data_IF_262261240072
#
_entry.id   IF_262261240072
#
_cell.length_a   1.000
_cell.length_b   1.000
_cell.length_c   1.000
_cell.angle_alpha   90.00
_cell.angle_beta   90.00
_cell.angle_gamma   90.00
#
_symmetry.space_group_name_H-M   'P 1'
#
loop_
_entity.id
_entity.type
_entity.pdbx_description
1 polymer ?
#
# COMPACT_ATOMS: atom_id res chain seq x y z
N UNK A 1 -4.27 1.75 -0.79
CA UNK A 1 -3.12 2.94 -1.07
C UNK A 1 -2.75 3.28 0.00
N UNK A 2 -3.50 3.54 1.48
CA UNK A 2 -3.14 3.84 2.92
C UNK A 2 -2.11 3.31 3.42
N UNK A 3 -1.40 1.82 3.42
CA UNK A 3 -0.50 0.88 3.70
C UNK A 3 1.13 1.57 3.35
N UNK A 4 0.72 1.81 1.72
CA UNK A 4 2.11 2.04 1.08
C UNK A 4 2.35 3.78 1.34
N UNK A 5 1.10 4.82 1.15
CA UNK A 5 1.76 6.05 1.88
C UNK A 5 2.33 6.08 3.38
N UNK A 6 1.98 5.35 4.28
CA UNK A 6 2.32 5.47 5.53
C UNK A 6 3.78 4.85 5.38
N UNK A 7 3.87 3.69 4.47
CA UNK A 7 5.24 2.81 4.68
C UNK A 7 6.36 3.24 3.78
N UNK A 8 5.60 4.53 2.29
CA UNK A 8 7.17 4.96 1.90
C UNK A 8 7.35 6.51 2.64
N UNK A 9 5.93 7.39 2.98
CA UNK A 9 6.14 8.46 3.66
C UNK A 9 6.73 8.81 5.10
N UNK A 10 5.86 7.95 5.56
CA UNK A 10 5.88 8.80 7.45
C UNK A 10 7.41 8.59 8.27
N UNK A 11 7.82 7.73 7.90
CA UNK A 11 9.44 7.44 9.05
C UNK A 11 9.97 6.55 8.52
N UNK A 12 11.24 6.12 9.28
CA UNK A 12 12.20 5.20 9.05
C UNK A 12 12.13 3.68 9.22
N UNK A 13 10.64 3.33 9.79
CA UNK A 13 10.55 1.96 9.83
C UNK A 13 9.30 1.85 9.97
N UNK A 14 8.83 0.62 9.46
CA UNK A 14 7.09 -0.11 9.32
C UNK A 14 6.90 -0.80 10.28
N UNK A 15 5.88 -0.91 10.76
CA UNK A 15 5.31 -2.32 11.80
C UNK A 15 3.93 -2.25 10.79
N UNK A 16 3.49 -3.59 11.01
CA UNK A 16 1.90 -4.22 10.87
C UNK A 16 1.98 -5.42 11.76
N UNK A 17 0.65 -5.05 12.40
CA UNK A 17 0.51 -5.98 13.39
C UNK A 17 -0.29 -6.97 12.85
N UNK A 18 0.14 -8.47 13.50
CA UNK A 18 -0.60 -9.55 12.96
C UNK A 18 -2.19 -9.68 12.39
N UNK A 19 -2.23 -10.16 11.21
CA UNK A 19 -3.47 -10.11 9.92
C UNK A 19 -3.59 -8.70 9.39
N UNK A 20 -2.94 -8.09 9.89
CA UNK A 20 -3.44 -6.67 9.28
C UNK A 20 -3.06 -6.44 7.58
N UNK A 21 -2.01 -6.99 7.36
CA UNK A 21 -1.26 -7.54 6.32
C UNK A 21 -2.22 -7.72 5.12
N UNK A 22 -3.04 -8.64 5.31
CA UNK A 22 -4.35 -9.19 4.13
C UNK A 22 -5.92 -8.37 4.98
N UNK A 23 -5.81 -7.44 5.59
CA UNK A 23 -6.78 -6.93 6.22
C UNK A 23 -7.79 -7.79 6.98
N UNK A 24 -7.41 -8.53 7.72
CA UNK A 24 -8.22 -9.81 8.54
C UNK A 24 -9.65 -8.90 8.97
N UNK A 25 -10.74 -9.43 8.96
CA UNK A 25 -11.94 -8.88 9.34
C UNK A 25 -11.91 -9.17 10.69
N UNK A 26 -13.41 -8.42 11.17
CA UNK A 26 -13.35 -8.59 12.60
C UNK A 26 -12.25 -8.09 13.43
N UNK A 27 -12.57 -8.01 15.03
CA UNK A 27 -11.95 -7.19 16.05
C UNK A 27 -11.19 -8.12 16.20
N UNK A 28 -10.07 -7.94 17.34
CA UNK A 28 -9.01 -8.91 18.59
C UNK A 28 -10.09 -9.02 20.08
N UNK A 29 -10.56 -9.89 20.30
CA UNK A 29 -10.90 -9.90 21.70
C UNK A 29 -10.73 -10.80 22.49
N UNK A 30 -9.65 -10.51 23.73
CA UNK A 30 -9.36 -11.89 24.58
C UNK A 30 -10.52 -12.30 25.33
N UNK A 31 -10.49 -13.15 25.91
CA UNK A 31 -11.95 -14.24 26.94
C UNK A 31 -11.48 -13.59 27.94
N UNK A 32 -12.41 -12.91 28.44
CA UNK A 32 -13.04 -12.25 29.74
C UNK A 32 -14.23 -12.63 30.68
N UNK A 33 -14.56 -12.17 31.64
CA UNK A 33 -15.29 -12.02 31.99
C UNK A 33 -17.14 -11.45 31.48
N UNK A 34 -16.48 -10.30 31.10
CA UNK A 34 -17.66 -9.39 30.42
C UNK A 34 -18.48 -10.42 28.96
N UNK A 35 -17.39 -10.95 28.45
CA UNK A 35 -17.96 -12.39 27.25
C UNK A 35 -17.62 -13.25 27.42
N UNK A 36 -18.06 -13.63 28.99
CA UNK A 36 -17.99 -15.43 29.41
C UNK A 36 -16.96 -16.15 29.11
N UNK A 37 -16.08 -15.50 28.87
CA UNK A 37 -14.57 -16.34 28.63
C UNK A 37 -14.53 -16.75 27.07
N UNK A 38 -15.09 -15.88 26.35
CA UNK A 38 -15.37 -16.28 24.90
C UNK A 38 -13.67 -16.54 23.98
N UNK A 39 -13.81 -17.43 22.99
CA UNK A 39 -12.10 -17.32 22.80
C UNK A 39 -12.70 -17.12 20.72
N UNK A 40 -14.09 -16.98 20.62
CA UNK A 40 -14.34 -16.37 19.12
C UNK A 40 -13.70 -15.59 18.35
N UNK A 41 -13.22 -14.44 18.74
CA UNK A 41 -12.33 -13.40 18.69
C UNK A 41 -10.84 -13.62 18.92
N UNK A 42 -10.05 -14.27 19.97
CA UNK A 42 -9.05 -14.81 20.16
C UNK A 42 -8.28 -15.27 19.05
N UNK A 43 -8.88 -15.00 17.66
CA UNK A 43 -7.45 -16.03 16.87
C UNK A 43 -7.41 -14.99 15.67
N UNK A 44 -6.64 -15.77 15.16
CA UNK A 44 -6.22 -15.51 13.30
C UNK A 44 -7.07 -16.34 12.33
N UNK A 45 -7.72 -16.01 11.54
CA UNK A 45 -8.15 -16.80 10.21
C UNK A 45 -7.10 -16.21 9.22
N UNK A 46 -6.01 -16.80 9.42
CA UNK A 46 -4.99 -16.93 8.25
C UNK A 46 -5.60 -18.06 6.56
N UNK A 47 -5.96 -18.79 6.97
CA UNK A 47 -7.03 -19.53 5.47
C UNK A 47 -7.52 -18.15 4.79
N UNK A 48 -8.41 -17.04 5.40
CA UNK A 48 -8.77 -15.96 4.08
C UNK A 48 -7.79 -15.55 3.18
N UNK A 49 -6.46 -15.44 3.89
CA UNK A 49 -5.51 -15.25 2.64
C UNK A 49 -5.22 -16.12 2.04
N UNK A 50 -4.97 -17.26 2.35
CA UNK A 50 -4.62 -18.31 1.40
C UNK A 50 -5.95 -18.82 0.31
N UNK A 51 -7.03 -18.88 1.02
CA UNK A 51 -8.38 -19.01 -0.05
C UNK A 51 -8.36 -18.48 -1.42
N UNK A 52 -7.75 -18.99 -2.37
CA UNK A 52 -8.50 -18.31 -4.03
C UNK A 52 -9.75 -18.19 -4.21
N UNK A 53 -10.53 -18.27 -3.47
CA UNK A 53 -11.79 -17.34 -3.65
C UNK A 53 -12.17 -16.62 -3.17
N UNK A 54 -11.34 -16.23 -2.27
CA UNK A 54 -11.57 -14.94 -1.59
C UNK A 54 -10.78 -13.54 -2.08
N UNK A 55 -11.01 -12.31 -1.68
CA UNK A 55 -10.35 -11.21 -1.76
C UNK A 55 -9.02 -10.63 -1.38
N UNK A 56 -9.13 -11.08 0.46
CA UNK A 56 -7.83 -11.18 1.20
C UNK A 56 -6.30 -11.45 0.41
N UNK A 57 -6.42 -12.48 -0.25
CA UNK A 57 -5.25 -12.67 -1.18
C UNK A 57 -4.42 -11.56 -1.66
N UNK A 58 -5.43 -10.43 -2.14
CA UNK A 58 -4.89 -9.62 -3.12
C UNK A 58 -4.47 -8.50 -1.82
N UNK A 59 -5.10 -8.14 -1.15
CA UNK A 59 -4.28 -7.53 -0.09
C UNK A 59 -3.01 -7.89 0.35
N UNK A 60 -3.12 -8.88 1.01
CA UNK A 60 -1.93 -9.98 1.55
C UNK A 60 -0.53 -10.20 0.25
N UNK A 61 -0.93 -10.42 -1.06
CA UNK A 61 0.15 -9.84 -2.02
C UNK A 61 0.82 -8.43 -1.97
N UNK A 62 -0.14 -7.79 -1.99
CA UNK A 62 -0.10 -6.09 -2.25
C UNK A 62 0.84 -5.66 -0.79
N UNK A 63 1.07 -6.30 0.42
CA UNK A 63 1.87 -5.91 1.50
C UNK A 63 3.19 -6.59 1.40
N UNK A 64 2.82 -8.10 0.97
CA UNK A 64 4.09 -8.96 0.29
C UNK A 64 5.41 -7.87 -0.74
N UNK A 65 4.66 -7.48 -1.89
CA UNK A 65 5.47 -6.50 -2.77
C UNK A 65 5.58 -4.95 -2.71
N UNK A 66 4.81 -3.98 -1.37
CA UNK A 66 5.75 -3.31 -0.92
C UNK A 66 6.67 -3.51 -0.19
N UNK A 67 6.82 -4.73 0.99
CA UNK A 67 7.77 -5.15 1.34
C UNK A 67 9.52 -5.06 0.41
N UNK A 68 8.72 -6.64 -0.28
CA UNK A 68 9.88 -6.70 -1.19
C UNK A 68 10.51 -5.36 -2.09
N UNK A 69 9.67 -4.25 -2.51
CA UNK A 69 10.63 -3.09 -3.12
C UNK A 69 11.05 -2.13 -1.99
N UNK A 70 10.74 -2.06 -1.27
CA UNK A 70 11.89 -1.73 0.16
C UNK A 70 12.76 -2.15 0.26
N UNK A 71 12.36 -3.46 0.60
CA UNK A 71 14.19 -4.25 0.69
C UNK A 71 14.95 -3.28 -0.41
N UNK A 72 14.57 -3.49 -2.03
CA UNK A 72 15.24 -3.37 -3.16
C UNK A 72 15.83 -1.91 -3.01
N UNK A 73 14.84 -1.25 -2.64
CA UNK A 73 15.15 0.45 -3.07
C UNK A 73 15.79 0.82 -1.80
N UNK A 74 15.11 0.66 -0.57
CA UNK A 74 15.72 0.90 0.83
C UNK A 74 15.17 2.65 0.63
N UNK A 75 14.44 2.92 1.14
CA UNK A 75 13.48 3.75 1.50
C UNK A 75 13.24 4.54 3.07
N UNK A 76 12.89 3.36 3.77
CA UNK A 76 13.11 3.26 4.95
C UNK A 76 13.90 4.19 6.01
N UNK A 77 15.39 3.51 5.30
CA UNK A 77 16.92 3.50 5.15
C UNK A 77 17.14 5.46 4.57
N UNK A 78 16.65 5.71 3.92
CA UNK A 78 16.83 6.94 2.93
C UNK A 78 16.41 8.05 3.97
N UNK A 79 17.14 9.04 3.76
CA UNK A 79 16.34 10.36 3.58
C UNK A 79 15.31 10.58 3.76
N UNK A 80 14.29 11.68 4.40
CA UNK A 80 13.16 11.64 4.22
C UNK A 80 12.23 12.41 3.11
N UNK A 81 11.38 12.06 2.65
CA UNK A 81 10.72 12.14 1.14
C UNK A 81 10.64 13.88 0.95
N UNK A 82 10.73 13.86 -0.20
CA UNK A 82 10.64 15.34 -0.59
C UNK A 82 9.27 15.62 -1.23
N UNK A 83 8.73 16.28 -1.04
CA UNK A 83 6.89 16.59 -1.44
C UNK A 83 7.45 17.55 -2.64
N UNK A 84 6.89 16.91 -3.49
CA UNK A 84 7.10 17.76 -5.10
C UNK A 84 5.51 18.54 -5.73
N UNK A 85 4.54 17.56 -5.32
CA UNK A 85 3.00 18.06 -5.58
C UNK A 85 2.23 17.53 -4.27
N UNK A 86 1.04 18.63 -3.40
CA UNK A 86 0.01 18.67 -3.13
C UNK A 86 -1.34 19.13 -3.94
N UNK A 87 -1.78 18.45 -4.97
CA UNK A 87 -3.08 19.00 -5.36
C UNK A 87 -4.36 19.21 -5.03
N UNK A 88 -4.48 19.53 -4.24
CA UNK A 88 -6.15 19.61 -2.85
C UNK A 88 -7.20 18.96 -4.20
N UNK A 89 -7.58 19.80 -5.42
CA UNK A 89 -8.61 19.69 -6.16
C UNK A 89 -8.52 18.36 -6.38
N UNK A 90 -7.66 18.07 -7.66
CA UNK A 90 -7.32 16.70 -8.00
C UNK A 90 -7.42 15.90 -6.57
N UNK A 91 -6.93 15.76 -5.53
CA UNK A 91 -6.56 14.88 -4.69
C UNK A 91 -5.54 14.33 -5.29
N UNK A 92 -4.56 14.55 -5.43
CA UNK A 92 -3.24 13.91 -6.11
C UNK A 92 -1.83 14.66 -5.82
N UNK A 93 -1.23 13.31 -4.98
CA UNK A 93 0.10 13.65 -3.84
C UNK A 93 1.26 13.02 -4.70
N UNK A 94 2.35 13.16 -4.91
CA UNK A 94 3.12 13.22 -5.28
C UNK A 94 4.74 13.94 -4.58
N UNK A 95 5.30 12.79 -3.96
CA UNK A 95 6.60 12.97 -3.35
C UNK A 95 7.71 12.29 -3.91
N UNK A 96 9.14 11.88 -3.53
CA UNK A 96 9.98 11.56 -4.14
C UNK A 96 11.16 11.00 -2.73
N UNK A 97 11.67 9.83 -2.73
CA UNK A 97 12.57 8.97 -1.48
C UNK A 97 13.12 8.38 -2.48
N UNK A 98 14.70 8.04 -1.64
CA UNK A 98 15.36 7.20 -2.51
C UNK A 98 15.19 6.73 -3.61
N UNK A 99 15.42 7.73 -4.70
CA UNK A 99 15.20 7.49 -5.90
C UNK A 99 13.94 7.19 -6.78
N UNK A 100 12.89 7.12 -6.08
CA UNK A 100 11.48 6.48 -6.21
C UNK A 100 10.90 8.01 -6.70
N UNK A 101 9.92 7.85 -7.35
CA UNK A 101 8.55 8.84 -7.26
C UNK A 101 7.82 8.34 -7.23
N UNK A 102 7.23 8.83 -5.93
CA UNK A 102 5.18 8.03 -5.40
C UNK A 102 4.17 9.03 -6.07
N UNK A 103 3.35 8.32 -6.44
CA UNK A 103 1.94 9.45 -7.21
C UNK A 103 1.05 8.58 -6.62
N UNK A 104 0.46 9.09 -5.73
CA UNK A 104 -1.06 8.49 -5.23
C UNK A 104 -2.21 9.74 -6.15
N UNK A 105 -3.26 9.07 -6.22
CA UNK A 105 -4.58 9.70 -6.79
C UNK A 105 -5.23 9.04 -5.80
N UNK A 106 -5.83 10.37 -4.64
CA UNK A 106 -6.70 10.03 -4.00
C UNK A 106 -7.91 10.38 -4.34
N UNK A 107 -8.51 10.91 -5.62
CA UNK A 107 -9.83 10.93 -6.05
C UNK A 107 -10.59 10.15 -6.10
N UNK A 108 -12.17 9.94 -5.56
CA UNK A 108 -13.11 8.68 -5.76
C UNK A 108 -13.29 8.17 -6.97
N UNK A 109 -13.24 9.41 -7.90
CA UNK A 109 -13.97 9.06 -8.96
C UNK A 109 -12.96 9.52 -10.27
N UNK A 110 -11.94 10.24 -10.24
CA UNK A 110 -10.86 11.35 -11.49
C UNK A 110 -10.40 10.18 -11.61
N UNK A 111 -10.24 9.92 -12.85
CA UNK A 111 -8.68 9.60 -13.55
C UNK A 111 -8.15 10.46 -14.63
N UNK A 112 -7.09 10.39 -14.03
CA UNK A 112 -6.09 11.90 -15.44
C UNK A 112 -5.58 10.61 -16.41
N UNK A 113 -5.33 11.42 -17.67
CA UNK A 113 -4.66 10.99 -18.82
C UNK A 113 -3.35 12.23 -18.60
N UNK A 114 -2.03 12.18 -19.38
CA UNK A 114 -1.41 12.73 -19.55
C UNK A 114 -0.82 13.82 -18.45
N UNK A 115 -1.26 13.48 -17.14
CA UNK A 115 -1.19 14.05 -15.55
C UNK A 115 0.67 14.32 -15.38
N UNK A 116 0.90 15.56 -15.34
CA UNK A 116 2.05 16.62 -15.41
C UNK A 116 2.77 16.16 -14.00
N UNK A 117 3.27 14.89 -13.73
CA UNK A 117 4.14 14.72 -12.64
C UNK A 117 5.25 15.52 -12.51
N UNK A 118 5.53 16.64 -11.23
CA UNK A 118 7.19 16.92 -10.88
C UNK A 118 8.10 16.34 -10.07
N UNK A 119 9.22 16.19 -11.19
CA UNK A 119 10.32 15.20 -11.05
C UNK A 119 11.56 16.11 -10.86
N UNK A 120 12.58 16.12 -9.53
CA UNK A 120 13.67 16.89 -9.46
C UNK A 120 14.69 16.56 -10.72
N UNK A 121 14.57 15.15 -11.14
CA UNK A 121 15.78 14.22 -12.13
C UNK A 121 15.35 14.10 -13.39
N UNK A 122 16.05 14.46 -14.24
CA UNK A 122 15.51 14.37 -15.56
C UNK A 122 16.05 13.06 -15.88
N UNK A 123 15.04 12.33 -16.33
CA UNK A 123 15.25 10.98 -17.50
C UNK A 123 14.06 9.77 -17.55
N UNK A 124 14.23 9.21 -17.74
CA UNK A 124 12.99 8.25 -18.51
C UNK A 124 13.15 7.34 -16.94
N UNK A 125 11.90 6.81 -16.78
CA UNK A 125 10.67 6.56 -15.81
C UNK A 125 10.22 5.48 -16.01
N UNK A 126 9.97 4.49 -15.05
CA UNK A 126 9.21 3.06 -15.39
C UNK A 126 8.42 2.88 -14.11
N UNK A 127 7.17 1.94 -14.10
CA UNK A 127 6.58 1.40 -13.04
C UNK A 127 7.49 0.51 -11.94
N UNK A 128 7.73 0.73 -10.98
CA UNK A 128 8.07 -0.36 -10.15
C UNK A 128 7.05 -1.05 -9.27
N UNK A 129 5.94 -0.14 -8.90
CA UNK A 129 5.13 -1.07 -8.33
C UNK A 129 3.69 0.01 -8.77
N UNK A 130 2.81 -0.86 -8.95
CA UNK A 130 1.67 -0.49 -9.54
C UNK A 130 0.62 -1.22 -8.56
N UNK A 131 -0.08 -0.58 -7.68
CA UNK A 131 -1.78 -0.90 -6.90
C UNK A 131 -2.50 -1.40 -7.73
N UNK A 132 -2.53 -0.69 -9.16
CA UNK A 132 -3.78 -1.25 -9.87
C UNK A 132 -4.11 -2.37 -10.87
N UNK A 133 -2.59 -2.86 -10.41
CA UNK A 133 -2.33 -4.30 -11.17
C UNK A 133 -3.50 -5.64 -10.31
N UNK A 134 -3.75 -6.47 -11.65
CA UNK A 134 -4.96 -7.53 -11.52
C UNK A 134 -4.14 -8.61 -10.25
N UNK A 135 -2.89 -9.20 -9.91
CA UNK A 135 -2.22 -9.62 -8.79
C UNK A 135 -2.68 -8.67 -7.82
N UNK A 136 -3.12 -7.69 -7.71
CA UNK A 136 -3.06 -7.47 -6.45
C UNK A 136 -5.04 -7.02 -6.30
N UNK A 137 -5.66 -7.51 -7.09
CA UNK A 137 -7.26 -6.97 -7.24
C UNK A 137 -7.61 -5.56 -8.12
N UNK A 138 -6.79 -4.96 -8.86
CA UNK A 138 -6.79 -3.64 -9.08
C UNK A 138 -7.65 -3.88 -10.79
N UNK A 139 -7.67 -3.40 -11.67
CA UNK A 139 -8.40 -3.09 -12.82
C UNK A 139 -7.05 -3.23 -14.38
N UNK A 140 -5.94 -3.11 -13.80
CA UNK A 140 -4.90 -3.04 -14.76
C UNK A 140 -4.83 -2.23 -16.01
N UNK A 141 -5.32 -0.84 -15.34
CA UNK A 141 -5.13 0.10 -16.80
C UNK A 141 -4.07 1.18 -16.96
N UNK A 142 -3.04 0.53 -16.00
CA UNK A 142 -1.87 1.41 -16.40
C UNK A 142 -1.08 0.68 -17.53
N UNK A 143 -0.06 0.80 -18.63
CA UNK A 143 0.74 0.29 -19.46
C UNK A 143 1.60 -0.53 -18.43
N UNK A 144 2.34 -1.77 -18.58
CA UNK A 144 3.04 -2.11 -17.99
C UNK A 144 4.98 -1.48 -18.47
N UNK A 145 5.56 -1.66 -18.16
CA UNK A 145 7.31 -1.12 -18.60
C UNK A 145 7.07 -2.33 -20.08
N UNK A 146 7.66 -1.47 -20.78
CA UNK A 146 7.98 -2.13 -22.24
C UNK A 146 9.71 -2.35 -22.26
#
# INVERSE_FOLDING_TARGET
>A
MSRLFTHAFAGQGFLNFIGNEFGHPDWVELPSPSNNDNYQFARRQFHLADNQQMRYKYLNRFDRAINKTEERFGWLKSNQAVVTRTHKGDKVMVFERAGLVFVFNFHPTKSYSDYKIPVRQCGSYKIMLDTDDNCFGGHSRNQANV
#
